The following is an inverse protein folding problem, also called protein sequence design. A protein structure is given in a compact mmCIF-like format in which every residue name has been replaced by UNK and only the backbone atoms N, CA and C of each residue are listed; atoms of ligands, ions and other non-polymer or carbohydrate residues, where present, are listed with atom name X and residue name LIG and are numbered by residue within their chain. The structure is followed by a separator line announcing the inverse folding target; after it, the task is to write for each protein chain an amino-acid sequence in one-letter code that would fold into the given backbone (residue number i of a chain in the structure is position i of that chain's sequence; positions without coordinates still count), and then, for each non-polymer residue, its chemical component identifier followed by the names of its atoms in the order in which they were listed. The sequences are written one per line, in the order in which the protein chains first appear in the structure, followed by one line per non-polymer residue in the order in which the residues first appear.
data_IF_525798547323
#
_entry.id   IF_525798547323
#
_cell.length_a   1.000
_cell.length_b   1.000
_cell.length_c   1.000
_cell.angle_alpha   90.00
_cell.angle_beta   90.00
_cell.angle_gamma   90.00
#
_symmetry.space_group_name_H-M   'P 1'
#
loop_
_entity.id
_entity.type
_entity.pdbx_description
1 polymer ?
#
# COMPACT_ATOMS: atom_id res chain seq x y z
N UNK A 1 8.43 -16.85 -2.65
CA UNK A 1 9.39 -17.79 -3.14
C UNK A 1 9.17 -19.05 -3.64
N UNK A 2 8.30 -19.37 -4.78
CA UNK A 2 8.19 -20.58 -5.52
C UNK A 2 9.52 -21.64 -5.73
N UNK A 3 9.83 -22.13 -4.86
CA UNK A 3 10.84 -22.94 -4.73
C UNK A 3 10.48 -24.53 -5.54
N UNK A 4 10.41 -24.49 -6.81
CA UNK A 4 10.21 -25.04 -7.37
C UNK A 4 11.60 -26.29 -7.40
N UNK A 5 11.13 -27.77 -7.61
CA UNK A 5 12.40 -28.69 -7.44
C UNK A 5 13.23 -28.85 -8.82
N UNK A 6 12.66 -28.31 -9.60
CA UNK A 6 13.69 -27.59 -10.70
C UNK A 6 14.45 -27.08 -11.03
N UNK A 7 15.49 -27.08 -11.99
CA UNK A 7 16.52 -26.31 -12.51
C UNK A 7 16.72 -25.64 -13.43
N UNK A 8 17.78 -24.68 -13.43
CA UNK A 8 17.69 -24.56 -15.23
C UNK A 8 18.64 -25.46 -16.07
N UNK A 9 19.58 -26.56 -15.47
CA UNK A 9 19.96 -27.98 -16.08
C UNK A 9 19.02 -29.42 -16.17
N UNK A 10 17.88 -28.98 -15.70
CA UNK A 10 16.73 -29.85 -16.66
C UNK A 10 16.06 -29.03 -17.66
N UNK A 11 16.55 -28.40 -18.30
CA UNK A 11 15.77 -27.60 -19.67
C UNK A 11 16.51 -28.95 -20.61
N UNK A 12 15.14 -29.21 -21.34
CA UNK A 12 15.46 -29.96 -22.52
C UNK A 12 15.48 -31.19 -22.32
N UNK A 13 15.26 -31.88 -20.53
CA UNK A 13 14.74 -32.86 -20.20
C UNK A 13 13.50 -33.07 -19.56
N UNK A 14 13.81 -33.30 -18.33
CA UNK A 14 12.54 -32.85 -17.00
C UNK A 14 11.95 -31.67 -17.36
N UNK A 15 12.06 -30.65 -17.67
CA UNK A 15 11.79 -29.36 -17.74
C UNK A 15 12.08 -29.05 -19.74
N UNK A 16 10.71 -29.07 -19.78
CA UNK A 16 10.77 -28.75 -21.84
C UNK A 16 10.57 -27.79 -21.71
N UNK A 17 10.90 -26.47 -22.72
CA UNK A 17 11.22 -25.67 -23.37
C UNK A 17 9.98 -24.54 -23.19
N UNK A 18 8.62 -25.95 -23.35
CA UNK A 18 7.06 -25.26 -23.66
C UNK A 18 6.59 -24.87 -22.36
N UNK A 19 7.21 -26.06 -21.05
CA UNK A 19 6.89 -25.74 -19.76
C UNK A 19 7.38 -24.38 -19.29
N UNK A 20 8.60 -24.31 -19.73
CA UNK A 20 9.28 -22.88 -19.17
C UNK A 20 8.84 -21.57 -19.60
N UNK A 21 8.20 -22.03 -21.15
CA UNK A 21 7.84 -20.59 -21.31
C UNK A 21 6.53 -20.30 -21.08
N UNK A 22 5.80 -21.40 -20.62
CA UNK A 22 4.53 -21.40 -20.12
C UNK A 22 4.66 -20.56 -18.21
N UNK A 23 5.72 -21.15 -17.78
CA UNK A 23 5.87 -20.85 -16.64
C UNK A 23 6.27 -18.87 -16.62
N UNK A 24 7.24 -19.03 -17.56
CA UNK A 24 7.47 -17.52 -17.75
C UNK A 24 6.50 -16.38 -18.21
N UNK A 25 5.87 -16.82 -18.71
CA UNK A 25 4.46 -16.02 -19.41
C UNK A 25 3.02 -15.91 -18.43
N UNK A 26 3.34 -17.28 -17.24
CA UNK A 26 2.07 -16.55 -16.17
C UNK A 26 2.93 -16.42 -15.00
N UNK A 27 3.70 -16.46 -14.80
CA UNK A 27 4.62 -15.59 -13.29
C UNK A 27 3.73 -14.68 -12.47
N UNK A 28 3.23 -13.94 -11.65
CA UNK A 28 2.64 -13.83 -11.12
C UNK A 28 3.36 -11.89 -11.42
N UNK A 29 3.02 -10.99 -11.05
CA UNK A 29 3.15 -9.87 -11.74
C UNK A 29 4.04 -9.19 -10.34
N UNK A 30 4.37 -9.91 -9.30
CA UNK A 30 4.94 -8.99 -7.90
C UNK A 30 6.64 -10.24 -8.12
N UNK A 31 6.90 -10.73 -9.32
CA UNK A 31 7.90 -11.64 -9.34
C UNK A 31 9.40 -10.78 -9.66
N UNK A 32 10.17 -11.06 -9.44
CA UNK A 32 11.50 -10.11 -9.65
C UNK A 32 12.19 -10.32 -11.44
N UNK A 33 11.33 -11.33 -11.96
CA UNK A 33 11.38 -10.82 -13.48
C UNK A 33 10.79 -10.18 -14.11
N UNK A 34 9.43 -10.05 -13.83
CA UNK A 34 8.23 -9.29 -14.22
C UNK A 34 8.73 -7.36 -13.63
N UNK A 35 9.41 -7.66 -12.62
CA UNK A 35 9.42 -6.43 -12.15
C UNK A 35 10.73 -5.80 -12.59
N UNK A 36 11.94 -6.87 -13.13
CA UNK A 36 12.86 -6.04 -14.17
C UNK A 36 12.73 -5.34 -15.67
N UNK A 37 12.01 -6.32 -15.98
CA UNK A 37 11.37 -6.48 -17.03
C UNK A 37 10.26 -5.36 -17.50
N UNK A 38 9.44 -5.40 -16.87
CA UNK A 38 8.08 -4.52 -16.74
C UNK A 38 8.60 -3.22 -15.84
N UNK A 39 9.08 -2.60 -15.33
CA UNK A 39 9.28 -1.40 -14.09
C UNK A 39 8.28 -1.53 -13.50
N UNK A 40 8.04 0.10 -14.01
CA UNK A 40 6.74 0.55 -13.08
C UNK A 40 5.17 -0.26 -13.08
N UNK A 41 4.97 -0.80 -14.32
CA UNK A 41 3.72 -1.17 -14.64
C UNK A 41 3.50 -2.95 -13.73
N UNK A 42 4.76 -3.66 -13.50
CA UNK A 42 4.65 -4.34 -12.28
C UNK A 42 4.12 -3.65 -11.47
N UNK A 43 4.61 -2.68 -11.08
CA UNK A 43 4.06 -2.63 -9.68
C UNK A 43 2.67 -1.65 -9.82
N UNK A 44 2.72 -1.28 -10.46
CA UNK A 44 1.08 -0.75 -10.44
C UNK A 44 -0.01 -1.75 -10.60
N UNK A 45 0.51 -3.18 -10.98
CA UNK A 45 -0.48 -4.41 -11.15
C UNK A 45 -0.09 -5.15 -9.65
N UNK A 46 0.97 -4.95 -8.70
CA UNK A 46 1.03 -5.36 -7.91
C UNK A 46 0.19 -5.93 -7.00
N UNK A 47 0.07 -6.86 -6.55
CA UNK A 47 -1.09 -7.43 -5.75
C UNK A 47 -1.17 -6.82 -4.44
N UNK A 48 0.02 -5.95 -3.51
CA UNK A 48 0.10 -5.31 -2.66
C UNK A 48 -0.64 -3.70 -2.70
N UNK A 49 -0.19 -3.43 -3.69
CA UNK A 49 -0.59 -1.65 -4.13
C UNK A 49 -2.08 -1.82 -4.66
N UNK A 50 -2.69 -2.62 -5.38
CA UNK A 50 -3.69 -2.62 -5.53
C UNK A 50 -4.87 -2.36 -4.45
N UNK A 51 -4.73 -3.46 -3.52
CA UNK A 51 -5.77 -3.79 -2.36
C UNK A 51 -5.56 -1.99 -1.58
N UNK A 52 -4.48 -1.44 -2.04
CA UNK A 52 -3.97 0.02 -0.96
C UNK A 52 -5.34 0.92 -1.60
N UNK A 53 -4.39 0.81 -2.79
CA UNK A 53 -5.65 2.21 -3.64
C UNK A 53 -6.63 1.91 -3.82
N UNK A 54 -7.44 0.90 -3.76
CA UNK A 54 -9.10 0.40 -3.65
C UNK A 54 -9.40 0.79 -2.09
N UNK A 55 -8.81 0.93 -1.44
CA UNK A 55 -9.04 0.80 -0.17
C UNK A 55 -8.76 2.02 0.13
N UNK A 56 -8.14 2.99 -0.34
CA UNK A 56 -7.85 4.39 -0.29
C UNK A 56 -9.32 5.24 -1.09
N UNK A 57 -9.92 4.61 -2.27
CA UNK A 57 -10.85 5.18 -2.75
C UNK A 57 -12.16 5.20 -2.36
N UNK A 58 -12.11 3.94 -1.37
CA UNK A 58 -13.43 3.50 -0.44
C UNK A 58 -13.85 4.53 0.27
N UNK A 59 -11.99 4.61 1.55
CA UNK A 59 -12.21 5.97 2.78
C UNK A 59 -12.56 7.07 2.43
N UNK A 60 -12.21 7.71 0.89
CA UNK A 60 -12.72 8.68 0.40
C UNK A 60 -14.16 9.35 -0.25
N UNK A 61 -14.59 7.93 -0.68
CA UNK A 61 -15.88 7.98 -1.25
C UNK A 61 -16.65 8.28 0.29
N UNK A 62 -15.94 6.98 1.52
CA UNK A 62 -17.10 7.31 2.84
C UNK A 62 -17.06 8.27 3.50
N UNK A 63 -16.05 9.11 3.52
CA UNK A 63 -15.97 10.77 3.99
C UNK A 63 -16.59 11.37 3.29
N UNK A 64 -17.05 11.66 1.67
CA UNK A 64 -17.12 12.26 0.81
C UNK A 64 -18.97 12.50 1.32
N UNK A 65 -19.44 11.28 1.29
CA UNK A 65 -20.78 10.85 1.75
C UNK A 65 -21.22 10.95 3.12
N UNK A 66 -20.55 10.74 4.18
CA UNK A 66 -20.46 11.64 5.39
C UNK A 66 -20.60 13.36 5.79
N UNK A 67 -19.32 13.90 4.27
CA UNK A 67 -19.35 15.84 4.42
C UNK A 67 -21.28 16.22 4.00
N UNK A 68 -21.36 14.96 2.99
CA UNK A 68 -22.47 15.56 2.03
C UNK A 68 -23.73 14.93 3.34
N UNK A 69 -23.54 14.24 3.84
CA UNK A 69 -25.20 14.23 5.00
C UNK A 69 -24.78 15.14 6.01
N UNK A 70 -23.67 15.36 6.84
CA UNK A 70 -23.86 16.33 7.83
C UNK A 70 -23.73 17.88 7.62
N UNK A 71 -23.76 18.48 6.26
CA UNK A 71 -24.02 19.55 5.28
C UNK A 71 -25.14 19.87 5.79
N UNK A 72 -26.21 18.45 5.77
CA UNK A 72 -27.86 18.63 5.70
C UNK A 72 -28.28 18.50 6.93
N UNK A 73 -27.35 18.19 8.42
CA UNK A 73 -28.18 18.16 9.48
C UNK A 73 -27.74 19.10 10.26
N UNK A 74 -28.27 19.47 11.35
CA UNK A 74 -28.13 20.33 12.33
C UNK A 74 -27.10 20.26 13.24
N UNK A 75 -26.46 21.61 13.37
CA UNK A 75 -25.09 21.22 14.01
C UNK A 75 -25.59 20.53 15.39
N UNK A 76 -25.13 19.29 15.69
CA UNK A 76 -24.91 18.22 16.68
C UNK A 76 -25.50 17.01 16.86
N UNK A 77 -26.51 16.80 15.64
CA UNK A 77 -27.27 15.88 14.71
C UNK A 77 -26.32 15.12 13.52
N UNK A 78 -24.78 15.32 13.79
CA UNK A 78 -23.90 14.75 12.84
C UNK A 78 -23.67 13.33 12.85
N UNK A 79 -23.76 13.00 11.57
CA UNK A 79 -23.02 11.17 12.46
C UNK A 79 -22.12 11.28 12.16
N UNK A 80 -21.36 10.46 13.01
CA UNK A 80 -20.10 9.66 13.20
C UNK A 80 -19.20 9.90 12.15
N UNK A 81 -17.63 10.64 12.08
CA UNK A 81 -16.89 10.52 10.53
C UNK A 81 -16.48 8.96 10.31
N UNK A 82 -16.72 8.85 9.27
CA UNK A 82 -15.95 7.03 9.00
C UNK A 82 -14.63 6.92 9.43
N UNK A 83 -14.43 6.10 9.53
CA UNK A 83 -12.98 5.24 10.25
C UNK A 83 -12.52 4.75 9.05
N UNK A 84 -11.39 5.02 8.27
CA UNK A 84 -10.42 4.37 7.27
C UNK A 84 -10.05 2.85 8.12
N UNK A 85 -10.39 1.99 6.37
CA UNK A 85 -10.80 0.33 6.70
C UNK A 85 -9.03 0.04 7.23
N UNK A 86 -8.38 -0.94 7.93
CA UNK A 86 -7.59 -1.29 8.56
C UNK A 86 -6.39 -1.27 7.20
N UNK A 87 -5.45 -0.91 7.42
CA UNK A 87 -3.87 -1.55 6.48
C UNK A 87 -3.13 -2.30 7.02
N UNK A 88 -2.44 -3.03 6.41
CA UNK A 88 -1.47 -4.01 6.98
C UNK A 88 -0.28 -3.03 7.00
N UNK A 89 0.28 -3.38 8.24
CA UNK A 89 1.69 -2.38 9.00
C UNK A 89 0.77 -1.09 9.29
N UNK A 90 -0.04 -0.55 9.64
CA UNK A 90 -0.68 0.23 9.96
C UNK A 90 -1.82 0.32 11.28
N UNK A 91 -1.05 0.89 12.42
CA UNK A 91 -2.32 0.44 13.37
C UNK A 91 -3.30 1.87 13.55
N UNK A 92 -4.45 0.93 13.20
CA UNK A 92 -5.46 2.07 12.86
C UNK A 92 -5.55 3.18 14.22
N UNK A 93 -4.98 2.66 15.19
CA UNK A 93 -5.08 3.28 16.97
C UNK A 93 -4.44 4.22 17.17
N UNK A 94 -2.76 3.88 16.94
CA UNK A 94 -1.96 4.37 17.38
C UNK A 94 -2.17 6.04 16.74
N UNK A 95 -2.89 6.43 15.80
CA UNK A 95 -2.88 7.62 15.57
C UNK A 95 -2.18 7.86 14.43
N UNK A 96 -2.38 8.94 13.19
CA UNK A 96 -1.50 9.50 12.10
C UNK A 96 -0.04 9.65 13.11
N UNK A 97 0.62 9.85 13.45
CA UNK A 97 1.96 11.06 13.95
C UNK A 97 1.88 12.36 13.43
N UNK A 98 0.92 12.89 13.85
CA UNK A 98 1.17 14.41 13.42
C UNK A 98 1.97 14.85 13.37
N UNK A 99 3.45 15.21 12.93
CA UNK A 99 4.25 15.80 12.98
C UNK A 99 4.04 17.23 11.86
N UNK A 100 4.17 18.53 12.91
CA UNK A 100 3.91 19.85 12.27
C UNK A 100 2.58 20.03 12.78
N UNK A 101 1.32 19.91 13.63
CA UNK A 101 0.30 20.49 13.98
C UNK A 101 0.71 22.21 13.98
N UNK A 102 1.47 22.28 14.57
CA UNK A 102 1.65 23.70 14.54
C UNK A 102 3.69 24.53 14.67
N UNK A 103 4.01 25.47 14.91
CA UNK A 103 5.65 25.93 14.77
C UNK A 103 6.04 24.83 16.55
N UNK A 104 7.08 24.80 16.30
CA UNK A 104 7.89 23.79 16.61
C UNK A 104 8.05 25.15 18.18
N UNK A 105 7.58 24.26 19.29
CA UNK A 105 7.62 25.00 20.13
C UNK A 105 9.33 25.94 20.71
N UNK A 106 9.59 26.90 21.04
CA UNK A 106 11.21 27.42 21.07
C UNK A 106 11.76 26.31 21.88
N UNK A 107 11.45 25.64 22.87
CA UNK A 107 11.62 24.61 23.81
C UNK A 107 12.48 23.67 23.07
N UNK A 108 11.38 23.12 21.78
CA UNK A 108 11.95 21.67 21.60
C UNK A 108 12.90 22.08 19.83
N UNK A 109 13.08 23.48 19.77
CA UNK A 109 13.82 23.82 18.61
C UNK A 109 15.39 23.57 18.70
N UNK A 110 15.45 23.53 19.26
CA UNK A 110 17.33 23.14 19.83
C UNK A 110 17.28 21.65 19.65
N UNK A 111 17.06 21.00 20.01
CA UNK A 111 16.88 19.40 20.02
C UNK A 111 16.66 19.26 18.78
N UNK A 112 15.60 20.05 17.62
CA UNK A 112 15.10 19.44 16.26
C UNK A 112 16.33 19.91 15.48
N UNK A 113 16.85 21.03 16.08
CA UNK A 113 17.57 21.87 14.75
C UNK A 113 18.96 21.39 15.28
N UNK A 114 19.78 20.88 16.30
CA UNK A 114 20.85 20.54 17.05
C UNK A 114 20.64 19.29 16.85
N UNK A 115 19.64 18.12 16.69
CA UNK A 115 19.77 17.09 16.73
C UNK A 115 19.66 15.79 18.04
N UNK A 116 19.87 16.91 19.51
CA UNK A 116 19.53 16.31 20.52
C UNK A 116 20.92 15.92 20.47
N UNK A 117 21.32 15.47 22.08
CA UNK A 117 22.23 14.61 22.92
C UNK A 117 21.72 13.20 22.63
#
# INVERSE_FOLDING_TARGET
MCRTRFTLDDLGGALTEASLLDFLAYLPPDCALRRETEGEDALWQSPYLVPQLLARISDTLDVFQWAFIASKVEKGKRPPVPRPIPRPGVDPDAGARRIGRGPIPIEDFDDWYYGGE
#
